data_IF_313047812440
#
_entry.id   IF_313047812440
#
_cell.length_a   1.000
_cell.length_b   1.000
_cell.length_c   1.000
_cell.angle_alpha   90.00
_cell.angle_beta   90.00
_cell.angle_gamma   90.00
#
_symmetry.space_group_name_H-M   'P 1'
#
loop_
_entity.id
_entity.type
_entity.pdbx_description
1 polymer ?
#
# COMPACT_ATOMS: atom_id res chain seq x y z
N UNK A 1 4.09 -6.69 14.41
CA UNK A 1 3.16 -5.54 14.45
C UNK A 1 2.43 -5.27 12.92
N UNK A 2 1.16 -4.57 12.88
CA UNK A 2 0.86 -4.66 11.66
C UNK A 2 1.20 -3.05 10.92
N UNK A 3 1.80 -2.78 10.10
CA UNK A 3 1.97 -1.82 9.37
C UNK A 3 1.26 -1.52 7.57
N UNK A 4 0.65 0.25 7.77
CA UNK A 4 -0.09 0.09 6.74
C UNK A 4 -0.22 1.10 5.80
N UNK A 5 0.83 1.08 4.66
CA UNK A 5 0.96 1.79 3.86
C UNK A 5 0.00 2.93 3.40
N UNK A 6 0.02 3.90 2.84
CA UNK A 6 -1.26 4.70 2.07
C UNK A 6 -0.60 5.91 1.18
N UNK A 7 -0.69 5.20 -0.50
CA UNK A 7 0.25 6.36 -1.24
C UNK A 7 -1.07 6.88 -2.29
N UNK A 8 -0.80 7.57 -3.20
CA UNK A 8 -1.49 7.61 -4.54
C UNK A 8 -1.48 7.05 -5.26
N UNK A 9 -0.44 6.32 -5.56
CA UNK A 9 -0.35 5.35 -6.67
C UNK A 9 1.31 4.44 -5.89
N UNK A 10 1.61 3.45 -6.85
CA UNK A 10 3.10 2.65 -6.69
C UNK A 10 2.99 2.56 -7.66
N UNK A 11 3.85 3.58 -8.28
CA UNK A 11 4.89 3.87 -9.46
C UNK A 11 6.41 4.35 -9.14
N UNK A 12 7.41 4.26 -10.56
CA UNK A 12 8.52 4.84 -9.59
C UNK A 12 8.99 6.03 -9.54
N UNK A 13 8.28 6.42 -8.09
CA UNK A 13 8.43 7.51 -7.97
C UNK A 13 9.63 7.80 -6.68
N UNK A 14 10.03 8.58 -5.86
CA UNK A 14 10.93 8.56 -4.67
C UNK A 14 9.92 7.94 -3.37
N UNK A 15 8.70 8.39 -3.16
CA UNK A 15 8.24 8.17 -1.59
C UNK A 15 7.96 6.57 -1.85
N UNK A 16 7.32 5.94 -3.58
CA UNK A 16 7.16 4.77 -3.75
C UNK A 16 7.94 3.68 -3.57
N UNK A 17 9.12 4.13 -3.96
CA UNK A 17 10.54 3.58 -3.93
C UNK A 17 10.93 3.75 -2.52
N UNK A 18 10.79 4.62 -1.47
CA UNK A 18 10.92 4.52 -0.20
C UNK A 18 9.84 3.31 0.41
N UNK A 19 8.59 3.57 0.07
CA UNK A 19 7.95 2.36 0.92
C UNK A 19 7.93 1.03 0.27
N UNK A 20 8.18 1.21 -1.27
CA UNK A 20 8.78 -0.59 -1.72
C UNK A 20 10.09 -1.16 -0.65
N UNK A 21 11.00 -0.20 -0.38
CA UNK A 21 11.93 -0.94 0.31
C UNK A 21 11.81 -1.48 1.64
N UNK A 22 10.92 -0.04 2.39
CA UNK A 22 10.90 -0.34 3.96
C UNK A 22 10.08 -1.32 3.92
N UNK A 23 8.68 -1.19 2.74
CA UNK A 23 7.65 -2.78 2.94
C UNK A 23 8.33 -4.14 3.03
N UNK A 24 9.33 -4.66 2.16
CA UNK A 24 10.38 -5.40 1.94
C UNK A 24 10.68 -5.55 3.79
N UNK A 25 11.68 -4.79 4.07
CA UNK A 25 12.69 -4.49 5.06
C UNK A 25 11.55 -5.02 6.24
N UNK A 26 9.94 -4.42 6.70
CA UNK A 26 9.58 -4.17 7.61
C UNK A 26 8.56 -6.18 7.61
N UNK A 27 8.16 -6.76 6.40
CA UNK A 27 7.46 -8.17 6.05
C UNK A 27 8.90 -8.48 6.33
N UNK A 28 10.53 -8.90 5.93
CA UNK A 28 11.59 -9.65 6.36
C UNK A 28 11.29 -9.50 7.90
N UNK A 29 11.24 -8.93 8.69
CA UNK A 29 11.12 -8.38 10.23
C UNK A 29 9.80 -9.35 10.67
N UNK A 30 9.48 -9.64 10.41
CA UNK A 30 8.41 -10.50 10.40
C UNK A 30 7.00 -9.62 10.88
N UNK A 31 6.78 -8.39 10.30
CA UNK A 31 5.56 -7.78 10.41
C UNK A 31 4.65 -8.05 9.77
N UNK A 32 3.58 -7.74 9.36
CA UNK A 32 1.97 -7.55 8.57
C UNK A 32 1.95 -6.35 7.78
N UNK A 33 2.61 -6.34 6.58
CA UNK A 33 2.63 -5.07 6.14
C UNK A 33 1.77 -4.94 4.76
N UNK A 34 1.09 -4.08 4.97
CA UNK A 34 -0.33 -3.91 3.83
C UNK A 34 0.25 -2.28 2.91
N UNK A 35 0.55 -2.69 1.54
CA UNK A 35 0.38 -1.16 1.36
C UNK A 35 -1.08 -0.93 0.37
N UNK A 36 -1.94 0.42 0.80
CA UNK A 36 -2.60 1.07 0.02
C UNK A 36 -2.46 2.33 -0.78
N UNK A 37 -2.99 1.74 -2.18
CA UNK A 37 -3.11 3.01 -3.19
C UNK A 37 -4.50 3.62 -3.52
N UNK A 38 -4.40 4.82 -3.75
CA UNK A 38 -5.77 5.54 -4.37
C UNK A 38 -5.99 4.81 -5.84
N UNK A 39 -4.90 5.61 -6.73
CA UNK A 39 -4.64 5.11 -8.07
C UNK A 39 -4.05 3.95 -8.60
N UNK A 40 -4.20 3.65 -9.84
CA UNK A 40 -4.07 2.08 -10.40
C UNK A 40 -2.58 2.04 -10.91
N UNK A 41 -1.95 3.18 -10.58
CA UNK A 41 -0.75 3.01 -11.47
C UNK A 41 0.49 2.54 -10.45
N UNK A 42 1.16 1.46 -11.22
CA UNK A 42 1.75 0.62 -10.81
C UNK A 42 2.88 -0.07 -11.11
N UNK A 43 4.16 0.35 -10.75
CA UNK A 43 5.04 -0.06 -11.76
C UNK A 43 6.19 -1.12 -10.46
N UNK A 44 5.86 -1.26 -9.51
CA UNK A 44 6.43 -1.74 -8.03
C UNK A 44 5.88 -3.10 -7.53
N UNK A 45 4.85 -3.09 -7.43
CA UNK A 45 4.16 -4.70 -6.75
C UNK A 45 4.83 -5.58 -7.18
N UNK A 46 5.15 -6.11 -8.10
CA UNK A 46 5.44 -7.08 -9.15
C UNK A 46 6.95 -7.57 -8.20
N UNK A 47 8.05 -7.02 -7.67
CA UNK A 47 8.83 -7.02 -6.88
C UNK A 47 8.71 -6.82 -5.59
N UNK A 48 7.66 -6.78 -4.85
CA UNK A 48 7.42 -7.05 -3.48
C UNK A 48 7.84 -8.61 -3.39
N UNK A 49 7.34 -8.82 -1.17
CA UNK A 49 7.80 -9.92 -1.09
C UNK A 49 6.34 -10.55 -1.34
N UNK A 50 6.50 -11.61 -1.50
CA UNK A 50 4.69 -12.39 -1.83
C UNK A 50 3.91 -12.32 -0.19
N UNK A 51 4.47 -12.03 0.63
CA UNK A 51 3.67 -11.84 2.21
C UNK A 51 2.96 -10.37 2.23
N UNK A 52 3.39 -9.44 1.58
CA UNK A 52 3.13 -7.92 1.77
C UNK A 52 1.65 -8.17 0.54
N UNK A 53 0.98 -7.34 1.31
CA UNK A 53 -0.64 -7.21 0.93
C UNK A 53 -0.50 -5.59 0.01
N UNK A 54 -1.13 -6.02 -1.19
CA UNK A 54 -1.30 -4.51 -1.87
C UNK A 54 -2.65 -4.81 -2.75
N UNK A 55 -3.24 -3.55 -2.44
CA UNK A 55 -4.39 -3.10 -2.45
C UNK A 55 -4.76 -2.05 -2.96
N UNK A 56 -5.32 -1.85 -4.18
CA UNK A 56 -5.16 -0.21 -4.66
C UNK A 56 -7.02 -0.12 -4.80
N UNK A 57 -7.56 1.20 -4.83
CA UNK A 57 -8.86 1.56 -4.33
C UNK A 57 -9.32 1.99 -6.11
N UNK A 58 -8.42 2.37 -6.76
CA UNK A 58 -9.23 2.10 -8.36
C UNK A 58 -9.42 3.66 -8.48
N UNK A 59 -9.04 4.92 -7.62
CA UNK A 59 -9.92 6.47 -7.51
C UNK A 59 -9.38 7.58 -8.62
N UNK A 60 -9.72 8.57 -8.68
CA UNK A 60 -8.84 9.27 -9.57
C UNK A 60 -8.68 10.96 -8.61
N UNK A 61 -9.68 10.45 -7.63
CA UNK A 61 -9.44 11.67 -6.73
C UNK A 61 -9.33 11.39 -5.07
N UNK A 62 -8.18 11.71 -4.14
CA UNK A 62 -8.25 11.48 -2.88
C UNK A 62 -9.47 11.44 -1.79
N UNK A 63 -10.53 12.75 -1.97
CA UNK A 63 -11.26 12.48 -1.45
C UNK A 63 -12.06 11.30 -1.91
N UNK A 64 -12.53 10.75 -2.85
CA UNK A 64 -13.09 9.49 -3.24
C UNK A 64 -12.55 8.44 -2.52
N UNK A 65 -11.20 8.05 -2.16
CA UNK A 65 -10.51 6.95 -1.07
C UNK A 65 -10.81 7.11 0.03
N UNK A 66 -11.55 8.27 0.51
CA UNK A 66 -12.10 7.90 2.31
C UNK A 66 -12.59 7.05 2.87
N UNK A 67 -13.94 6.92 1.67
CA UNK A 67 -15.09 5.58 2.12
C UNK A 67 -13.95 4.23 2.12
N UNK A 68 -13.39 4.17 1.14
CA UNK A 68 -13.14 2.54 0.80
C UNK A 68 -11.87 3.00 2.22
N UNK A 69 -11.35 3.74 2.36
CA UNK A 69 -9.91 3.85 3.28
C UNK A 69 -10.81 3.15 5.15
N UNK A 70 -11.60 3.76 5.39
CA UNK A 70 -12.55 3.76 6.61
C UNK A 70 -13.02 2.15 6.15
N UNK A 71 -13.82 1.89 5.60
CA UNK A 71 -14.43 0.40 4.96
C UNK A 71 -13.12 -0.60 5.26
N UNK A 72 -11.83 -0.50 4.72
CA UNK A 72 -10.50 -0.58 5.03
C UNK A 72 -10.14 -1.46 6.67
N UNK A 73 -9.92 -0.05 7.51
CA UNK A 73 -9.75 0.36 8.93
C UNK A 73 -10.96 -0.36 9.31
N UNK A 74 -12.12 -0.69 9.10
CA UNK A 74 -13.25 -1.46 9.69
C UNK A 74 -13.43 -2.86 9.76
N UNK A 75 -12.90 -3.10 8.71
CA UNK A 75 -12.65 -4.78 8.06
C UNK A 75 -11.32 -5.23 9.17
N UNK A 76 -10.33 -4.40 9.05
CA UNK A 76 -8.89 -4.94 9.57
C UNK A 76 -8.58 -4.96 10.63
N UNK A 77 -9.32 -4.17 12.07
CA UNK A 77 -9.32 -3.94 13.17
C UNK A 77 -10.28 -5.83 13.72
#
# INVERSE_FOLDING_TARGET
MRVVFFLWDFGRGGAETVVFNLSNYLCEKGNEVHILTINSKDELSGRLDKRVRFTTFNKKRIISSLIPLIRFMRTEN
#
